data_IF_532300572818
#
_entry.id   IF_532300572818
#
_cell.length_a   1.000
_cell.length_b   1.000
_cell.length_c   1.000
_cell.angle_alpha   90.00
_cell.angle_beta   90.00
_cell.angle_gamma   90.00
#
_symmetry.space_group_name_H-M   'P 1'
#
loop_
_entity.id
_entity.type
_entity.pdbx_description
1 polymer ?
#
# COMPACT_ATOMS: atom_id res chain seq x y z
N UNK A 1 16.61 -8.43 9.35
CA UNK A 1 16.07 -7.51 9.64
C UNK A 1 15.07 -7.55 10.21
N UNK A 2 14.74 -7.33 11.74
CA UNK A 2 13.38 -8.14 12.46
C UNK A 2 12.50 -6.43 12.44
N UNK A 3 11.37 -6.83 11.28
CA UNK A 3 10.32 -5.49 10.77
C UNK A 3 9.41 -5.93 11.71
N UNK A 4 8.50 -5.12 12.30
CA UNK A 4 7.62 -5.47 13.02
C UNK A 4 6.44 -3.50 12.91
N UNK A 5 5.45 -3.60 12.31
CA UNK A 5 4.66 -2.22 12.39
C UNK A 5 3.46 -3.01 13.87
N UNK A 6 3.63 -2.26 14.59
CA UNK A 6 2.91 -2.00 15.67
C UNK A 6 1.69 -1.61 15.96
N UNK A 7 1.19 -0.90 15.29
CA UNK A 7 -0.07 -0.32 15.17
C UNK A 7 -0.69 -0.14 13.58
N UNK A 8 -2.38 0.39 13.41
CA UNK A 8 -2.49 0.31 12.21
C UNK A 8 -1.52 0.95 11.42
N UNK A 9 -1.59 0.18 9.99
CA UNK A 9 -0.39 1.11 9.41
C UNK A 9 -0.62 2.33 8.43
N UNK A 10 -0.11 3.06 8.50
CA UNK A 10 -0.09 4.12 7.76
C UNK A 10 0.60 4.88 6.85
N UNK A 11 0.89 4.51 5.72
CA UNK A 11 1.02 5.14 4.44
C UNK A 11 0.86 6.10 3.85
N UNK A 12 2.16 6.73 3.23
CA UNK A 12 1.77 8.34 2.63
C UNK A 12 2.87 8.02 1.30
N UNK A 13 2.98 9.14 0.23
CA UNK A 13 3.12 9.06 -0.89
C UNK A 13 3.63 7.62 -2.08
N UNK A 14 2.23 7.65 -1.65
CA UNK A 14 1.74 6.29 -2.33
C UNK A 14 1.72 6.25 -3.88
N UNK A 15 2.31 5.45 -4.84
CA UNK A 15 2.07 5.19 -6.38
C UNK A 15 2.10 4.06 -6.35
N UNK A 16 0.82 3.93 -7.86
CA UNK A 16 0.95 2.91 -8.36
C UNK A 16 1.09 2.97 -9.91
N UNK A 17 1.73 2.27 -10.09
CA UNK A 17 2.24 1.93 -11.63
C UNK A 17 1.57 0.85 -12.42
N UNK A 18 0.94 0.95 -13.30
CA UNK A 18 0.25 0.09 -14.15
C UNK A 18 2.13 -0.83 -14.42
N UNK A 19 1.66 -2.35 -14.52
CA UNK A 19 2.49 -2.87 -14.93
C UNK A 19 2.53 -3.49 -16.43
N UNK A 20 1.50 -3.49 -16.60
CA UNK A 20 1.18 -3.76 -18.62
C UNK A 20 0.68 -1.81 -19.05
N UNK A 21 1.23 -0.92 -18.93
CA UNK A 21 1.01 0.49 -19.30
C UNK A 21 1.25 1.24 -18.83
N UNK A 22 1.22 2.43 -19.10
CA UNK A 22 1.79 3.48 -18.84
C UNK A 22 0.92 4.33 -17.55
N UNK A 23 -0.03 4.05 -16.96
CA UNK A 23 -0.77 4.45 -16.02
C UNK A 23 0.05 4.75 -14.84
N UNK A 24 -0.15 6.20 -14.13
CA UNK A 24 0.66 6.03 -12.91
C UNK A 24 -0.63 6.51 -12.14
N UNK A 25 -1.00 6.57 -10.78
CA UNK A 25 -1.73 7.12 -10.06
C UNK A 25 -1.03 7.46 -8.89
N UNK A 26 -0.95 8.66 -8.06
CA UNK A 26 -0.54 8.69 -7.07
C UNK A 26 -1.70 9.10 -5.85
N UNK A 27 -1.56 8.69 -4.87
CA UNK A 27 -2.47 8.48 -3.61
C UNK A 27 -1.46 8.70 -2.49
N UNK A 28 -2.62 10.14 -1.90
CA UNK A 28 -2.04 11.00 -0.58
C UNK A 28 -1.44 9.91 0.71
N UNK A 29 -2.49 9.17 0.83
CA UNK A 29 -1.93 8.31 1.55
C UNK A 29 -3.40 6.74 2.24
N UNK A 30 -2.28 5.72 2.28
CA UNK A 30 -3.76 4.38 2.21
C UNK A 30 -3.51 4.03 4.01
N UNK A 31 -4.34 3.80 4.23
CA UNK A 31 -4.56 3.29 5.99
C UNK A 31 -5.10 1.75 5.96
N UNK A 32 -4.10 1.01 5.85
CA UNK A 32 -3.92 -0.45 6.32
C UNK A 32 -4.47 -0.99 7.25
N UNK A 33 -5.22 -1.79 7.59
CA UNK A 33 -5.92 -2.62 8.81
C UNK A 33 -5.14 -3.20 8.96
N UNK A 34 -4.66 -3.26 10.82
CA UNK A 34 -3.75 -3.90 11.79
C UNK A 34 -3.54 -5.42 11.21
N UNK A 35 -4.21 -6.00 11.17
CA UNK A 35 -3.83 -7.34 10.14
C UNK A 35 -3.25 -7.32 8.88
N UNK A 36 -3.53 -6.46 7.85
CA UNK A 36 -2.85 -6.00 6.84
C UNK A 36 -1.30 -6.08 6.62
N UNK A 37 -1.07 -4.59 7.79
CA UNK A 37 0.22 -4.87 8.04
C UNK A 37 1.12 -5.78 8.59
N UNK A 38 0.48 -7.13 9.50
CA UNK A 38 1.14 -8.36 9.23
C UNK A 38 1.67 -8.87 8.09
N UNK A 39 0.22 -8.91 7.23
CA UNK A 39 0.48 -9.65 5.91
C UNK A 39 1.72 -9.00 5.27
N UNK A 40 1.87 -7.68 5.30
CA UNK A 40 2.75 -6.98 4.19
C UNK A 40 3.91 -7.17 5.43
N UNK A 41 4.33 -7.71 6.42
CA UNK A 41 5.47 -8.32 7.27
C UNK A 41 5.87 -9.30 6.89
N UNK A 42 4.38 -10.37 6.30
CA UNK A 42 5.24 -11.74 6.20
C UNK A 42 5.26 -11.62 4.45
N UNK A 43 4.99 -11.05 3.61
CA UNK A 43 5.05 -10.50 2.52
C UNK A 43 6.68 -10.28 1.92
N UNK A 44 7.29 -9.54 2.72
CA UNK A 44 8.44 -9.11 3.08
C UNK A 44 9.59 -10.10 3.61
N UNK A 45 8.54 -10.53 4.74
CA UNK A 45 10.11 -11.59 5.48
C UNK A 45 10.10 -12.74 4.60
N UNK A 46 9.65 -13.98 4.32
CA UNK A 46 9.13 -14.77 3.40
C UNK A 46 8.94 -14.47 2.30
N UNK A 47 9.47 -15.88 1.55
CA UNK A 47 9.87 -15.66 0.00
C UNK A 47 8.10 -16.30 -0.20
N UNK A 48 7.35 -16.47 0.60
CA UNK A 48 6.21 -16.83 0.31
C UNK A 48 5.29 -16.98 -0.50
N UNK A 49 6.05 -17.72 -1.65
CA UNK A 49 5.45 -17.62 -3.13
C UNK A 49 4.28 -18.51 -3.49
N UNK A 50 3.55 -18.48 -2.33
CA UNK A 50 2.55 -19.43 -2.29
C UNK A 50 1.19 -19.36 -2.81
N UNK A 51 0.41 -18.52 -2.14
CA UNK A 51 -0.81 -18.18 -2.55
C UNK A 51 -0.50 -16.18 -2.05
N UNK A 52 -1.61 -15.53 -2.55
CA UNK A 52 -2.72 -14.61 -3.23
C UNK A 52 -2.91 -14.44 -1.44
N UNK A 53 -2.14 -13.04 -1.30
CA UNK A 53 -2.64 -12.02 -0.06
C UNK A 53 -2.96 -10.98 0.10
N UNK A 54 -4.49 -11.07 0.89
CA UNK A 54 -5.22 -9.79 1.25
C UNK A 54 -4.81 -9.08 2.04
N UNK A 55 -4.73 -8.09 1.80
CA UNK A 55 -4.67 -6.53 2.60
C UNK A 55 -5.49 -5.63 2.57
N UNK A 56 -6.60 -5.50 3.71
CA UNK A 56 -7.92 -4.90 3.52
C UNK A 56 -7.38 -3.38 4.40
N UNK A 57 -7.70 -2.32 3.45
CA UNK A 57 -7.86 -1.24 3.77
C UNK A 57 -8.68 -0.34 4.37
N UNK A 58 -8.40 0.29 5.39
CA UNK A 58 -9.56 0.64 5.98
C UNK A 58 -10.29 2.39 5.38
N UNK A 59 -8.96 3.09 5.14
CA UNK A 59 -9.30 4.06 4.19
C UNK A 59 -7.96 4.46 2.98
N UNK A 60 -8.32 4.71 1.60
CA UNK A 60 -7.60 5.94 1.10
C UNK A 60 -7.66 7.23 0.59
N UNK A 61 -6.82 8.05 0.52
CA UNK A 61 -7.29 9.55 0.48
C UNK A 61 -6.27 9.87 -0.84
N UNK A 62 -6.83 10.18 -1.84
CA UNK A 62 -6.59 10.76 -3.31
C UNK A 62 -7.29 11.86 -4.02
N UNK A 63 -6.45 12.56 -4.49
CA UNK A 63 -7.30 13.49 -5.86
C UNK A 63 -8.34 12.86 -6.38
N UNK A 64 -9.10 14.20 -7.14
CA UNK A 64 -10.19 13.43 -7.85
C UNK A 64 -9.27 13.28 -9.15
N UNK A 65 -8.38 14.05 -9.52
CA UNK A 65 -7.74 13.67 -10.90
C UNK A 65 -6.79 12.58 -10.78
N UNK A 66 -6.40 11.96 -10.08
CA UNK A 66 -5.46 10.65 -9.86
C UNK A 66 -6.91 9.68 -9.53
N UNK A 67 -7.65 10.03 -8.92
CA UNK A 67 -9.23 8.53 -9.14
C UNK A 67 -9.42 8.64 -10.33
N UNK A 68 -9.57 9.83 -11.35
CA UNK A 68 -9.75 9.18 -12.51
C UNK A 68 -9.27 8.03 -13.14
N UNK A 69 -7.92 8.06 -12.99
CA UNK A 69 -6.89 7.40 -13.81
C UNK A 69 -6.37 5.77 -12.48
N UNK A 70 -7.93 5.77 -11.54
CA UNK A 70 -7.71 4.41 -11.34
C UNK A 70 -8.65 3.77 -11.69
N UNK A 71 -7.86 2.45 -12.57
CA UNK A 71 -8.76 1.25 -13.00
C UNK A 71 -8.86 0.20 -12.60
N UNK A 72 -8.85 -1.29 -13.28
CA UNK A 72 -9.15 -2.41 -13.17
C UNK A 72 -7.56 -3.06 -13.55
N UNK A 73 -6.65 -2.41 -13.05
CA UNK A 73 -5.39 -3.11 -13.25
C UNK A 73 -4.54 -3.83 -12.01
N UNK A 74 -3.47 -4.66 -13.02
CA UNK A 74 -2.29 -4.65 -12.06
C UNK A 74 -1.09 -4.04 -11.52
N UNK A 75 -1.06 -3.65 -10.52
CA UNK A 75 -0.32 -2.58 -10.24
C UNK A 75 1.29 -3.05 -9.59
N UNK A 76 2.13 -2.31 -9.66
CA UNK A 76 3.63 -2.00 -9.01
C UNK A 76 3.16 -1.00 -7.78
N UNK A 77 3.00 -0.97 -6.80
CA UNK A 77 2.46 -0.18 -5.49
C UNK A 77 3.82 -0.16 -4.90
N UNK A 78 4.64 1.43 -4.47
CA UNK A 78 5.48 1.99 -3.89
C UNK A 78 4.69 2.83 -2.47
N UNK A 79 5.31 2.78 -1.18
CA UNK A 79 4.88 3.75 -0.46
C UNK A 79 5.79 3.81 0.92
N UNK A 80 6.21 5.13 1.39
CA UNK A 80 6.25 5.34 2.81
C UNK A 80 5.72 4.81 4.23
N UNK A 81 5.94 4.18 4.63
CA UNK A 81 5.41 4.14 6.57
C UNK A 81 6.53 4.34 7.33
N UNK A 82 6.19 4.44 8.25
CA UNK A 82 7.12 4.17 9.82
C UNK A 82 7.21 2.87 9.88
N UNK A 83 8.68 2.55 11.10
CA UNK A 83 8.42 1.01 11.02
C UNK A 83 9.59 0.88 12.99
N UNK A 84 8.79 0.25 13.36
CA UNK A 84 9.14 0.50 14.89
C UNK A 84 10.50 -0.50 14.87
N UNK A 85 11.72 -0.15 14.75
CA UNK A 85 12.99 -1.07 14.92
C UNK A 85 13.50 -1.80 16.69
N UNK A 86 12.33 -1.42 17.52
CA UNK A 86 12.30 -1.35 19.24
C UNK A 86 13.28 -0.39 19.54
N UNK A 87 13.03 -0.40 20.91
CA UNK A 87 14.33 0.35 22.07
C UNK A 87 14.18 2.20 21.74
N UNK A 88 12.73 2.71 21.29
CA UNK A 88 12.18 3.77 20.87
C UNK A 88 12.73 4.61 19.43
N UNK A 89 13.28 3.33 19.04
CA UNK A 89 13.65 3.78 17.38
C UNK A 89 12.81 3.40 16.44
N UNK A 90 12.34 4.57 15.42
CA UNK A 90 11.18 4.60 14.55
C UNK A 90 12.28 5.29 13.21
N UNK A 91 12.53 4.42 12.15
CA UNK A 91 12.83 4.03 11.15
C UNK A 91 11.65 4.73 10.01
N UNK A 92 11.73 5.42 9.04
CA UNK A 92 10.75 5.53 7.91
C UNK A 92 11.51 4.56 6.65
N UNK A 93 10.46 4.13 6.05
CA UNK A 93 11.03 3.11 4.92
C UNK A 93 9.94 3.13 3.96
N UNK A 94 10.63 2.80 2.78
CA UNK A 94 10.05 2.64 1.62
C UNK A 94 9.80 1.06 1.04
N UNK A 95 8.43 0.47 1.23
CA UNK A 95 8.16 -0.48 0.95
C UNK A 95 7.60 -0.48 -1.20
N UNK A 96 7.98 -1.69 -1.25
CA UNK A 96 7.42 -1.71 -2.98
C UNK A 96 7.17 -3.31 -2.90
N UNK A 97 5.91 -3.70 -3.24
CA UNK A 97 4.72 -4.65 -3.59
C UNK A 97 4.65 -4.94 -5.38
N UNK A 98 5.21 -5.66 -5.79
CA UNK A 98 5.68 -5.84 -7.10
C UNK A 98 4.30 -6.43 -8.32
N UNK A 99 3.49 -6.53 -7.62
CA UNK A 99 2.37 -7.14 -8.26
C UNK A 99 0.65 -7.34 -7.46
N UNK A 100 -0.15 -5.67 -7.59
CA UNK A 100 -1.19 -6.45 -6.96
C UNK A 100 -2.15 -5.63 -7.74
N UNK A 101 -3.67 -6.24 -6.81
CA UNK A 101 -4.79 -5.65 -7.56
C UNK A 101 -5.52 -4.80 -6.25
N UNK A 102 -6.20 -3.19 -6.40
CA UNK A 102 -7.11 -2.88 -5.50
C UNK A 102 -8.56 -2.89 -6.32
N UNK A 103 -9.41 -3.39 -5.46
CA UNK A 103 -10.83 -3.15 -5.94
C UNK A 103 -11.43 -2.62 -4.03
N UNK A 104 -12.59 -1.97 -4.94
CA UNK A 104 -13.58 -0.81 -3.56
C UNK A 104 -14.92 -1.40 -4.44
N UNK A 105 -15.87 -0.68 -3.73
CA UNK A 105 -16.85 -0.60 -4.16
C UNK A 105 -17.50 1.09 -4.28
N UNK A 106 -18.36 1.16 -4.96
CA UNK A 106 -18.02 2.99 -5.48
C UNK A 106 -19.32 3.76 -4.57
N UNK A 107 -20.07 2.65 -3.22
CA UNK A 107 -21.04 2.32 -2.22
C UNK A 107 -20.25 3.22 -1.20
N UNK A 108 -18.71 2.99 -1.40
CA UNK A 108 -17.86 3.10 -0.20
C UNK A 108 -17.30 4.49 -1.05
N UNK A 109 -17.37 4.83 -2.05
CA UNK A 109 -16.53 6.27 -2.33
C UNK A 109 -17.15 7.70 -1.97
N UNK A 110 -16.30 8.88 -0.82
CA UNK A 110 -17.03 9.70 -1.34
C UNK A 110 -16.25 11.40 -1.70
N UNK A 111 -17.03 11.64 -1.96
CA UNK A 111 -16.61 12.82 -3.24
C UNK A 111 -16.40 14.34 -2.29
N UNK A 112 -15.76 14.85 -2.37
CA UNK A 112 -15.45 16.49 -1.64
C UNK A 112 -14.76 17.09 -2.31
N UNK A 113 -14.46 18.45 -2.33
CA UNK A 113 -14.34 19.81 -3.22
C UNK A 113 -13.26 19.01 -4.32
N UNK A 114 -12.18 18.80 -4.03
CA UNK A 114 -10.58 18.13 -4.40
C UNK A 114 -10.62 16.96 -4.75
N UNK A 115 -10.88 15.99 -2.81
CA UNK A 115 -10.72 15.01 -2.78
C UNK A 115 -11.59 13.99 -2.96
N UNK A 116 -11.10 12.38 -2.64
CA UNK A 116 -11.89 11.68 -2.91
C UNK A 116 -11.63 10.53 -1.92
N UNK A 117 -12.30 10.15 -0.92
CA UNK A 117 -11.85 8.95 0.25
C UNK A 117 -12.66 7.48 -0.57
N UNK A 118 -12.02 6.42 0.11
CA UNK A 118 -12.59 5.38 -0.77
C UNK A 118 -12.44 4.40 0.90
N UNK A 119 -13.20 4.12 1.29
CA UNK A 119 -13.73 3.19 2.29
C UNK A 119 -13.49 1.30 2.51
N UNK A 120 -12.69 0.80 3.20
CA UNK A 120 -13.08 -0.37 2.86
C UNK A 120 -12.82 -1.25 1.63
N UNK A 121 -11.87 -0.38 0.77
CA UNK A 121 -11.40 -1.03 0.33
C UNK A 121 -10.28 -2.86 -0.03
N UNK A 122 -9.96 -3.54 -0.45
CA UNK A 122 -9.18 -4.40 -1.04
C UNK A 122 -8.06 -4.71 -1.68
N UNK A 123 -6.81 -5.13 -1.23
CA UNK A 123 -5.64 -5.31 -2.19
C UNK A 123 -5.04 -6.62 -2.02
N UNK A 124 -5.37 -7.26 -2.98
CA UNK A 124 -4.86 -8.67 -3.38
C UNK A 124 -3.13 -8.37 -3.85
N UNK A 125 -2.20 -9.17 -3.22
CA UNK A 125 -0.91 -9.46 -3.51
C UNK A 125 -0.50 -10.56 -4.16
N UNK A 126 0.43 -10.54 -5.16
CA UNK A 126 0.27 -11.90 -6.17
C UNK A 126 1.95 -12.45 -5.88
N UNK A 127 1.86 -13.38 -5.53
CA UNK A 127 3.01 -14.20 -5.38
C UNK A 127 4.67 -14.05 -6.03
N UNK A 128 4.16 -13.75 -7.46
CA UNK A 128 5.19 -13.54 -8.42
C UNK A 128 5.51 -11.81 -8.72
N UNK A 129 5.23 -10.80 -7.83
CA UNK A 129 5.53 -9.78 -7.62
C UNK A 129 6.92 -9.18 -7.03
N UNK A 130 7.78 -8.36 -7.39
CA UNK A 130 8.93 -8.16 -6.93
C UNK A 130 8.55 -7.21 -5.35
N UNK A 131 8.90 -7.90 -4.32
CA UNK A 131 8.64 -6.61 -3.23
C UNK A 131 9.92 -6.49 -2.61
N UNK A 132 9.99 -5.53 -2.39
CA UNK A 132 11.54 -4.65 -1.51
C UNK A 132 10.85 -3.90 -0.12
N UNK A 133 11.91 -3.59 0.83
CA UNK A 133 12.21 -3.01 2.05
C UNK A 133 13.11 -1.87 1.61
N UNK A 134 13.37 -0.42 1.70
CA UNK A 134 14.39 0.24 1.71
C UNK A 134 14.55 1.17 2.92
N UNK A 135 15.24 0.81 3.88
CA UNK A 135 15.30 1.99 5.42
C UNK A 135 15.89 3.85 4.21
N UNK A 136 15.11 4.82 4.85
CA UNK A 136 15.01 6.20 4.30
C UNK A 136 16.04 6.55 5.46
N UNK A 137 17.69 7.59 4.68
CA UNK A 137 18.04 7.39 5.86
C UNK A 137 17.75 9.31 5.17
N UNK A 138 18.26 9.83 6.61
CA UNK A 138 18.40 11.42 6.71
C UNK A 138 19.56 12.13 6.06
N UNK A 139 19.24 12.86 5.27
CA UNK A 139 20.67 13.49 4.27
C UNK A 139 20.94 14.84 5.15
#
# INVERSE_FOLDING_TARGET
MIFRFTKQLRCMDVKLVQLMGDTVVFIESIVFRKQSARNIEDILLSSVRGDNQELIIDEINISKDNFKNLGDYHYKISFITLNDLGGNVVSAVEIVLGNVDLRFKYDNVKFDENDVTISLAHMMVFPAGTNTVKELEDE
#
